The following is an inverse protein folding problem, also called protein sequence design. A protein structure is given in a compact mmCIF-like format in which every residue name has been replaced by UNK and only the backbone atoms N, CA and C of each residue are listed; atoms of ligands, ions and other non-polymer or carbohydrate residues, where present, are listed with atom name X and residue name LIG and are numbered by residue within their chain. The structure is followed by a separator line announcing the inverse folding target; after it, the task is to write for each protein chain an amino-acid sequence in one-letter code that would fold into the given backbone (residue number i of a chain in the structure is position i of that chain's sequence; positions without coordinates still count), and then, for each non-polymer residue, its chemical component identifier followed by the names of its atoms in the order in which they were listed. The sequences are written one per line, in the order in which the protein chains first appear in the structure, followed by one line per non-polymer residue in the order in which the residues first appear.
data_IF_809976562755
#
_entry.id   IF_809976562755
#
_cell.length_a   1.000
_cell.length_b   1.000
_cell.length_c   1.000
_cell.angle_alpha   90.00
_cell.angle_beta   90.00
_cell.angle_gamma   90.00
#
_symmetry.space_group_name_H-M   'P 1'
#
loop_
_entity.id
_entity.type
_entity.pdbx_description
1 polymer ?
#
# COMPACT_ATOMS: atom_id res chain seq x y z
N UNK A 1 -20.44 -5.70 1.93
CA UNK A 1 -19.59 -5.28 2.79
C UNK A 1 -20.65 -4.40 3.51
N UNK A 2 -20.60 -4.59 4.88
CA UNK A 2 -21.49 -3.86 6.12
C UNK A 2 -20.84 -2.64 6.12
N UNK A 3 -21.49 -1.36 6.11
CA UNK A 3 -20.92 -0.04 7.01
C UNK A 3 -20.31 -0.15 8.09
N UNK A 4 -21.16 -0.93 8.94
CA UNK A 4 -20.59 -1.25 10.54
C UNK A 4 -19.46 -2.04 10.60
N UNK A 5 -19.34 -3.12 9.79
CA UNK A 5 -17.85 -4.18 9.69
C UNK A 5 -16.69 -3.11 9.30
N UNK A 6 -16.95 -2.53 8.12
CA UNK A 6 -15.91 -1.48 7.03
C UNK A 6 -15.60 -0.70 8.36
N UNK A 7 -16.86 -0.03 8.91
CA UNK A 7 -16.15 1.26 10.41
C UNK A 7 -15.26 0.14 11.31
N UNK A 8 -15.41 -1.18 11.54
CA UNK A 8 -15.04 -1.27 12.47
C UNK A 8 -13.61 -1.85 11.89
N UNK A 9 -13.26 -2.14 10.56
CA UNK A 9 -11.98 -2.43 10.30
C UNK A 9 -11.06 -1.51 10.34
N UNK A 10 -11.83 0.04 9.57
CA UNK A 10 -11.47 1.37 9.51
C UNK A 10 -10.15 1.44 10.87
N UNK A 11 -11.29 1.67 11.91
CA UNK A 11 -10.98 2.00 13.32
C UNK A 11 -9.79 1.20 14.10
N UNK A 12 -10.03 -0.51 13.77
CA UNK A 12 -9.21 -1.53 14.14
C UNK A 12 -7.39 -0.87 13.68
N UNK A 13 -7.21 -0.35 12.36
CA UNK A 13 -6.20 0.21 12.13
C UNK A 13 -6.11 1.73 11.86
N UNK A 14 -6.56 2.60 12.68
CA UNK A 14 -6.34 3.77 13.82
C UNK A 14 -5.44 3.40 14.16
N UNK A 15 -4.45 4.40 13.88
CA UNK A 15 -3.25 4.51 14.92
C UNK A 15 -2.95 5.56 16.03
N UNK A 16 -2.62 5.50 16.96
CA UNK A 16 -2.86 7.16 17.75
C UNK A 16 -2.28 8.26 17.04
N UNK A 17 -1.73 8.07 15.40
CA UNK A 17 -1.46 9.68 14.87
C UNK A 17 -2.56 10.08 13.97
N UNK A 18 -3.41 8.85 13.55
CA UNK A 18 -4.41 9.12 12.98
C UNK A 18 -5.55 9.97 13.22
N UNK A 19 -5.26 9.94 14.82
CA UNK A 19 -6.14 10.71 15.86
C UNK A 19 -5.18 11.50 16.44
N UNK A 20 -4.46 11.57 16.81
CA UNK A 20 -3.31 12.58 17.20
C UNK A 20 -4.02 14.21 17.37
N UNK A 21 -4.25 14.59 16.29
CA UNK A 21 -5.20 15.60 15.64
C UNK A 21 -6.17 15.51 14.60
N UNK A 22 -7.54 16.30 15.54
CA UNK A 22 -8.95 16.45 14.82
C UNK A 22 -8.25 17.12 13.45
N UNK A 23 -7.69 17.46 12.78
CA UNK A 23 -7.52 17.81 11.53
C UNK A 23 -7.11 16.65 10.40
N UNK A 24 -6.14 15.75 10.74
CA UNK A 24 -5.65 14.76 10.11
C UNK A 24 -6.77 14.02 9.71
N UNK A 25 -7.80 13.76 10.20
CA UNK A 25 -8.96 13.51 9.27
C UNK A 25 -10.09 14.19 8.27
N UNK A 26 -10.22 15.33 8.61
CA UNK A 26 -10.70 16.34 7.92
C UNK A 26 -9.83 16.53 6.70
N UNK A 27 -8.29 16.63 6.90
CA UNK A 27 -7.24 16.96 5.48
C UNK A 27 -7.53 15.73 4.56
N UNK A 28 -7.60 14.67 5.65
CA UNK A 28 -7.52 13.26 4.48
C UNK A 28 -9.19 13.55 3.77
N UNK A 29 -10.12 13.93 4.05
CA UNK A 29 -11.30 13.93 3.38
C UNK A 29 -10.96 14.61 2.33
N UNK A 30 -10.29 16.08 2.43
CA UNK A 30 -9.68 16.69 1.75
C UNK A 30 -8.96 16.68 0.34
N UNK A 31 -7.82 16.02 1.01
CA UNK A 31 -6.54 15.50 0.06
C UNK A 31 -7.47 14.67 -0.89
N UNK A 32 -8.22 13.54 -0.78
CA UNK A 32 -9.39 12.71 -1.10
C UNK A 32 -9.94 12.97 -2.37
N UNK A 33 -11.19 14.01 -1.52
CA UNK A 33 -11.87 14.86 -2.79
C UNK A 33 -10.50 15.10 -4.14
N UNK A 34 -9.57 16.00 -3.79
CA UNK A 34 -8.78 16.75 -4.55
C UNK A 34 -8.27 15.53 -5.40
N UNK A 35 -8.20 14.42 -4.95
CA UNK A 35 -7.20 13.42 -5.98
C UNK A 35 -8.57 12.92 -6.87
N UNK A 36 -9.13 12.68 -6.45
CA UNK A 36 -10.77 12.41 -7.27
C UNK A 36 -10.86 13.29 -8.60
N UNK A 37 -10.80 14.92 -7.81
CA UNK A 37 -11.11 16.14 -9.32
C UNK A 37 -9.86 15.82 -9.77
N UNK A 38 -8.17 15.78 -9.41
CA UNK A 38 -7.06 15.40 -10.36
C UNK A 38 -7.15 14.70 -11.26
N UNK A 39 -7.77 13.25 -11.29
CA UNK A 39 -8.19 12.20 -12.31
C UNK A 39 -8.81 12.78 -12.95
N UNK A 40 -9.97 13.34 -12.74
CA UNK A 40 -10.98 13.63 -13.84
C UNK A 40 -10.68 14.69 -14.79
N UNK A 41 -9.72 15.72 -14.03
CA UNK A 41 -9.37 16.89 -14.59
C UNK A 41 -8.11 16.45 -15.91
N UNK A 42 -7.99 15.23 -15.49
CA UNK A 42 -6.51 14.67 -16.18
C UNK A 42 -6.85 13.89 -17.32
N UNK A 43 -8.65 13.32 -16.94
CA UNK A 43 -9.00 12.48 -17.79
C UNK A 43 -9.34 13.52 -19.21
N UNK A 44 -10.35 14.83 -18.79
CA UNK A 44 -10.76 15.62 -19.42
C UNK A 44 -9.37 16.45 -20.38
N UNK A 45 -8.21 16.71 -19.94
CA UNK A 45 -7.03 17.19 -20.56
C UNK A 45 -6.49 15.96 -21.33
N UNK A 46 -6.75 14.62 -21.83
CA UNK A 46 -6.30 13.56 -22.79
C UNK A 46 -5.39 13.16 -22.47
N UNK A 47 -4.88 13.34 -20.59
CA UNK A 47 -3.33 12.49 -20.02
C UNK A 47 -3.67 11.09 -19.50
N UNK A 48 -4.89 10.49 -19.47
CA UNK A 48 -5.14 9.71 -19.13
C UNK A 48 -6.11 8.92 -19.75
N UNK A 49 -6.34 7.33 -19.97
CA UNK A 49 -7.21 6.27 -20.56
C UNK A 49 -8.58 6.74 -19.85
N UNK A 50 -9.90 6.67 -20.53
CA UNK A 50 -11.10 5.65 -18.98
C UNK A 50 -10.87 5.08 -18.04
N UNK A 51 -10.11 3.67 -18.40
CA UNK A 51 -9.87 2.95 -17.62
C UNK A 51 -8.94 3.53 -16.42
N UNK A 52 -7.85 4.33 -16.77
CA UNK A 52 -6.99 4.78 -15.74
C UNK A 52 -7.75 5.61 -14.62
N UNK A 53 -8.87 7.04 -15.48
CA UNK A 53 -9.55 7.74 -14.54
C UNK A 53 -10.36 6.69 -13.70
N UNK A 54 -11.16 5.72 -13.74
CA UNK A 54 -12.18 5.22 -13.26
C UNK A 54 -11.40 4.73 -12.19
N UNK A 55 -10.33 3.84 -12.20
CA UNK A 55 -9.36 3.15 -11.42
C UNK A 55 -8.89 4.47 -10.43
N UNK A 56 -8.21 5.19 -10.64
CA UNK A 56 -7.90 6.35 -10.04
C UNK A 56 -8.81 6.95 -8.98
N UNK A 57 -10.22 7.15 -9.76
CA UNK A 57 -11.09 7.52 -8.83
C UNK A 57 -11.95 6.40 -8.10
N UNK A 58 -11.67 5.26 -8.24
CA UNK A 58 -12.35 4.19 -7.26
C UNK A 58 -11.43 4.43 -6.42
N UNK A 59 -10.29 4.07 -6.43
CA UNK A 59 -9.22 3.80 -4.93
C UNK A 59 -9.27 5.60 -4.34
N UNK A 60 -9.34 6.73 -4.95
CA UNK A 60 -9.80 7.85 -4.03
C UNK A 60 -11.00 7.93 -3.35
N UNK A 61 -12.20 6.88 -3.84
CA UNK A 61 -13.08 6.98 -3.65
C UNK A 61 -13.69 5.77 -2.20
N UNK A 62 -12.41 5.17 -1.83
CA UNK A 62 -12.60 3.99 -1.20
C UNK A 62 -11.91 4.76 0.28
N UNK A 63 -10.61 5.84 0.02
CA UNK A 63 -10.14 6.52 0.69
C UNK A 63 -10.72 7.45 1.29
N UNK A 64 -11.55 8.29 0.36
CA UNK A 64 -12.39 9.46 1.12
C UNK A 64 -13.55 8.74 2.12
N UNK A 65 -13.89 7.32 1.72
CA UNK A 65 -14.97 7.10 2.94
C UNK A 65 -14.29 6.71 3.66
N UNK A 66 -12.80 5.65 3.94
CA UNK A 66 -12.00 5.66 5.15
C UNK A 66 -11.98 6.66 5.79
N UNK A 67 -11.71 7.80 5.58
CA UNK A 67 -11.54 9.20 6.42
C UNK A 67 -12.87 9.44 6.75
N UNK A 68 -14.29 9.51 5.98
CA UNK A 68 -14.72 9.45 6.66
C UNK A 68 -15.74 8.91 8.18
N UNK A 69 -15.22 7.57 7.48
CA UNK A 69 -15.16 6.67 9.00
C UNK A 69 -14.48 6.98 10.11
N UNK A 70 -12.85 7.81 9.85
CA UNK A 70 -12.65 8.42 11.05
C UNK A 70 -13.35 9.61 11.53
N UNK A 71 -13.60 10.42 10.99
CA UNK A 71 -14.40 10.93 10.93
C UNK A 71 -15.64 11.52 11.86
N UNK A 72 -16.21 10.15 11.77
CA UNK A 72 -17.68 9.47 12.49
C UNK A 72 -16.72 8.78 13.44
N UNK A 73 -16.28 8.39 13.70
CA UNK A 73 -15.50 7.24 15.08
C UNK A 73 -14.77 8.57 15.81
N UNK A 74 -14.38 9.10 15.52
CA UNK A 74 -14.09 10.58 16.57
C UNK A 74 -14.93 10.93 17.17
N UNK A 75 -15.99 11.39 16.33
CA UNK A 75 -17.42 12.42 16.83
C UNK A 75 -18.14 11.01 17.64
N UNK A 76 -18.25 10.04 17.87
CA UNK A 76 -18.77 8.97 18.63
C UNK A 76 -20.16 8.43 18.03
N UNK A 77 -20.11 8.50 16.53
CA UNK A 77 -20.93 8.54 15.33
C UNK A 77 -20.98 7.30 14.83
N UNK A 78 -21.45 6.55 14.15
CA UNK A 78 -21.91 4.92 13.59
C UNK A 78 -22.48 5.32 12.32
N UNK A 79 -20.84 4.96 11.09
CA UNK A 79 -21.13 5.19 9.75
C UNK A 79 -22.26 4.59 9.03
N UNK A 80 -22.85 3.64 9.93
CA UNK A 80 -24.51 2.81 9.61
C UNK A 80 -25.71 3.74 10.07
N UNK A 81 -25.62 4.60 10.78
CA UNK A 81 -26.96 5.15 11.17
C UNK A 81 -27.21 6.15 10.13
N UNK A 82 -25.63 6.99 10.41
CA UNK A 82 -25.38 8.28 8.97
C UNK A 82 -26.25 7.40 7.70
N UNK A 83 -25.38 6.61 7.33
CA UNK A 83 -26.13 6.12 6.17
C UNK A 83 -27.46 5.88 6.09
N UNK A 84 -28.41 5.10 6.91
CA UNK A 84 -29.89 5.39 7.57
C UNK A 84 -30.55 6.51 7.52
N UNK A 85 -29.69 7.37 8.25
CA UNK A 85 -30.24 9.00 8.27
C UNK A 85 -30.35 9.73 7.33
N UNK A 86 -29.24 9.41 6.18
CA UNK A 86 -28.90 10.24 4.73
C UNK A 86 -29.68 9.70 3.89
N UNK A 87 -30.54 8.51 3.83
CA UNK A 87 -31.24 7.47 3.34
C UNK A 87 -33.14 8.01 3.26
N UNK A 88 -33.05 8.64 4.36
CA UNK A 88 -34.31 9.51 5.01
C UNK A 88 -34.54 10.62 4.22
N UNK A 89 -33.51 11.49 4.56
CA UNK A 89 -32.88 12.67 4.24
C UNK A 89 -33.62 12.98 2.74
N UNK A 90 -33.08 12.19 1.86
CA UNK A 90 -32.99 12.45 0.49
C UNK A 90 -34.07 11.56 0.28
N UNK A 91 -34.72 10.81 0.55
CA UNK A 91 -36.29 10.21 0.12
C UNK A 91 -37.06 11.51 0.38
N UNK A 92 -37.40 11.98 1.88
CA UNK A 92 -38.30 12.61 2.50
C UNK A 92 -37.59 14.42 1.16
N UNK A 93 -36.56 15.00 0.78
CA UNK A 93 -36.28 15.92 -0.30
C UNK A 93 -36.95 15.52 -1.02
N UNK A 94 -36.73 14.69 -1.91
CA UNK A 94 -37.66 14.09 -2.89
C UNK A 94 -38.60 14.42 -3.32
N UNK A 95 -39.47 13.71 -2.01
CA UNK A 95 -40.81 13.78 -1.80
C UNK A 95 -41.33 15.42 -1.61
N UNK A 96 -40.69 16.12 -0.92
CA UNK A 96 -40.95 17.69 -0.96
C UNK A 96 -40.96 18.38 -2.48
N UNK A 97 -39.61 17.38 -3.48
CA UNK A 97 -40.13 18.35 -4.66
C UNK A 97 -41.00 17.94 -5.41
N UNK A 98 -42.25 17.38 -4.87
CA UNK A 98 -43.06 16.54 -5.62
C UNK A 98 -42.67 15.28 -6.36
N UNK A 99 -41.40 14.72 -6.38
CA UNK A 99 -41.10 13.38 -7.00
C UNK A 99 -41.18 12.18 -6.31
N UNK A 100 -41.09 10.90 -7.32
CA UNK A 100 -41.74 9.85 -5.91
C UNK A 100 -41.02 9.13 -5.08
N UNK A 101 -39.81 9.67 -4.72
CA UNK A 101 -38.50 9.41 -3.94
C UNK A 101 -38.26 7.96 -4.17
N UNK A 102 -37.78 7.35 -2.77
CA UNK A 102 -37.18 6.09 -2.87
C UNK A 102 -38.77 4.95 -2.66
N UNK A 103 -39.06 4.37 -3.63
CA UNK A 103 -40.06 3.33 -3.96
C UNK A 103 -39.66 1.61 -2.90
N UNK A 104 -38.63 1.67 -2.99
CA UNK A 104 -37.71 -0.01 -2.43
C UNK A 104 -38.33 0.52 -1.01
N UNK A 105 -38.19 -0.39 -0.01
CA UNK A 105 -38.73 -0.57 1.49
C UNK A 105 -37.20 -0.31 1.94
N UNK A 106 -37.29 0.80 2.17
CA UNK A 106 -35.81 1.88 3.14
C UNK A 106 -35.92 1.03 5.11
N UNK A 107 -34.91 0.14 5.06
CA UNK A 107 -34.11 -1.03 6.35
C UNK A 107 -34.77 -0.26 7.46
N UNK A 108 -35.07 -0.57 8.32
CA UNK A 108 -35.40 0.44 9.94
C UNK A 108 -33.97 0.77 10.18
N UNK A 109 -34.21 1.48 11.13
CA UNK A 109 -32.97 2.40 11.90
C UNK A 109 -32.26 1.15 12.67
N UNK A 110 -30.79 1.18 12.54
CA UNK A 110 -29.79 -0.05 13.21
C UNK A 110 -29.73 -0.92 12.87
N UNK A 111 -30.66 -1.49 11.61
CA UNK A 111 -30.81 -2.73 10.91
C UNK A 111 -29.05 -2.57 10.54
N UNK A 112 -28.24 -3.69 9.77
CA UNK A 112 -26.89 -3.54 9.49
C UNK A 112 -27.32 -3.47 7.59
N UNK A 113 -26.66 -2.71 7.11
CA UNK A 113 -26.83 -2.02 6.07
C UNK A 113 -25.42 -2.36 5.71
N UNK A 114 -25.67 -2.73 3.83
CA UNK A 114 -24.57 -3.11 2.94
C UNK A 114 -24.23 -1.76 2.23
N UNK A 115 -23.03 -1.37 1.39
CA UNK A 115 -22.99 -0.65 0.72
C UNK A 115 -23.80 -0.70 -0.98
N UNK A 116 -23.85 -1.71 -0.94
CA UNK A 116 -24.54 -2.17 -2.49
C UNK A 116 -26.42 -1.52 -2.37
N UNK A 117 -26.76 -2.32 -0.73
CA UNK A 117 -28.11 -2.05 -0.37
C UNK A 117 -28.31 -0.28 -0.57
N UNK A 118 -27.34 0.58 0.45
CA UNK A 118 -27.57 1.60 0.35
C UNK A 118 -27.52 2.39 -1.27
N UNK A 119 -26.59 1.92 -2.41
CA UNK A 119 -26.35 2.93 -3.43
C UNK A 119 -27.12 2.93 -3.90
N UNK A 120 -28.30 1.26 -3.94
CA UNK A 120 -29.24 0.96 -5.33
C UNK A 120 -30.39 2.52 -4.70
N UNK A 121 -31.08 2.34 -3.28
CA UNK A 121 -31.49 3.21 -2.60
C UNK A 121 -31.37 4.48 -2.72
N UNK A 122 -29.80 4.88 -2.54
CA UNK A 122 -29.57 6.16 -2.70
C UNK A 122 -30.05 6.53 -4.71
N UNK A 123 -29.78 5.28 -5.63
CA UNK A 123 -30.39 5.91 -6.43
C UNK A 123 -30.84 6.30 -7.22
N UNK A 124 -32.44 5.96 -6.66
CA UNK A 124 -33.86 6.84 -6.75
C UNK A 124 -34.01 7.87 -6.90
N UNK A 125 -32.88 8.51 -5.74
CA UNK A 125 -33.23 10.03 -5.90
C UNK A 125 -31.72 10.75 -6.43
N UNK A 126 -31.31 10.00 -7.39
CA UNK A 126 -30.43 10.74 -8.40
C UNK A 126 -31.04 11.67 -9.40
N UNK A 127 -30.87 12.76 -9.72
CA UNK A 127 -31.69 13.42 -11.28
C UNK A 127 -30.97 13.47 -12.10
N UNK A 128 -29.53 13.11 -12.29
CA UNK A 128 -28.81 13.26 -13.71
C UNK A 128 -28.63 12.41 -14.05
N UNK A 129 -29.27 11.18 -14.29
CA UNK A 129 -28.88 10.20 -15.39
C UNK A 129 -29.67 10.79 -16.17
N UNK A 130 -29.98 10.99 -17.48
CA UNK A 130 -30.38 11.66 -18.87
C UNK A 130 -29.57 10.31 -19.59
N UNK A 131 -30.77 10.02 -21.06
CA UNK A 131 -30.49 9.17 -22.13
C UNK A 131 -29.48 10.29 -23.09
N UNK A 132 -28.16 9.71 -22.73
CA UNK A 132 -26.96 10.19 -23.92
C UNK A 132 -25.26 10.69 -23.50
N UNK A 133 -25.69 10.30 -22.07
CA UNK A 133 -24.07 10.25 -21.01
C UNK A 133 -23.36 11.27 -21.81
N UNK A 134 -23.71 12.56 -21.32
CA UNK A 134 -22.86 13.64 -21.31
C UNK A 134 -21.67 13.48 -20.23
N UNK A 135 -20.29 13.96 -20.81
CA UNK A 135 -19.23 13.82 -20.10
C UNK A 135 -19.32 14.97 -18.64
N UNK A 136 -20.34 15.66 -18.85
CA UNK A 136 -20.36 16.37 -17.34
C UNK A 136 -21.58 15.72 -16.65
N UNK A 137 -21.92 14.82 -16.34
CA UNK A 137 -23.00 13.64 -15.97
C UNK A 137 -22.18 13.62 -14.48
N UNK A 138 -20.59 13.13 -14.72
CA UNK A 138 -19.90 12.91 -13.67
C UNK A 138 -19.31 13.85 -13.32
N UNK A 139 -19.25 14.94 -13.94
CA UNK A 139 -18.79 16.68 -13.23
C UNK A 139 -19.59 16.88 -11.85
N UNK A 140 -21.37 16.81 -12.29
CA UNK A 140 -21.54 16.92 -11.30
C UNK A 140 -22.10 17.00 -10.06
N UNK A 141 -21.72 15.53 -9.35
CA UNK A 141 -22.05 14.61 -8.06
C UNK A 141 -19.99 14.49 -7.72
N UNK A 142 -19.17 14.74 -8.82
CA UNK A 142 -17.72 15.21 -8.20
C UNK A 142 -17.72 16.68 -7.52
N UNK A 143 -18.30 17.83 -8.37
CA UNK A 143 -18.67 19.03 -7.69
C UNK A 143 -19.32 19.14 -6.64
N UNK A 144 -20.29 18.33 -6.45
CA UNK A 144 -21.10 18.02 -5.18
C UNK A 144 -20.23 17.53 -3.65
N UNK A 145 -19.88 16.24 -3.72
CA UNK A 145 -18.92 15.69 -3.24
C UNK A 145 -17.84 16.21 -2.98
N UNK A 146 -17.01 17.69 -3.19
CA UNK A 146 -15.82 18.77 -3.61
C UNK A 146 -16.79 20.15 -2.39
N UNK A 147 -18.11 20.37 -2.55
CA UNK A 147 -19.22 21.23 -1.70
C UNK A 147 -18.87 20.89 -0.60
N UNK A 148 -19.52 19.49 -0.53
CA UNK A 148 -19.64 18.85 0.85
C UNK A 148 -18.39 18.79 1.88
N UNK A 149 -17.17 17.99 1.54
CA UNK A 149 -15.81 18.13 1.92
C UNK A 149 -15.73 19.82 2.43
N UNK A 150 -16.16 20.77 1.12
CA UNK A 150 -15.86 22.30 1.72
C UNK A 150 -16.78 22.78 3.02
N UNK A 151 -17.58 22.53 3.23
CA UNK A 151 -18.67 22.78 4.09
C UNK A 151 -18.44 22.39 5.49
N UNK A 152 -17.38 20.79 5.60
CA UNK A 152 -17.07 20.32 6.77
C UNK A 152 -15.16 21.13 6.91
N UNK A 153 -14.74 21.96 5.91
CA UNK A 153 -13.79 22.75 6.42
C UNK A 153 -14.31 23.99 6.57
N UNK A 154 -15.07 24.80 6.29
CA UNK A 154 -15.69 25.72 6.10
C UNK A 154 -15.93 26.16 7.93
N UNK A 155 -16.83 25.14 8.19
CA UNK A 155 -17.49 25.06 9.85
C UNK A 155 -16.20 24.74 11.05
N UNK A 156 -15.48 23.81 10.16
CA UNK A 156 -14.05 23.68 11.50
C UNK A 156 -13.31 24.89 11.08
N UNK A 157 -12.98 25.41 10.50
CA UNK A 157 -11.98 26.78 10.50
C UNK A 157 -13.32 27.85 11.10
N UNK A 158 -14.55 27.73 11.14
CA UNK A 158 -15.34 28.83 12.25
C UNK A 158 -15.06 28.16 13.08
N UNK A 159 -15.25 26.90 13.68
CA UNK A 159 -14.97 26.87 15.06
C UNK A 159 -13.43 27.54 15.70
N UNK A 160 -12.43 27.33 14.71
CA UNK A 160 -11.33 28.02 15.47
C UNK A 160 -11.20 29.12 15.42
N UNK A 161 -11.85 30.23 14.84
CA UNK A 161 -11.97 31.51 15.20
C UNK A 161 -13.05 31.96 15.97
N UNK A 162 -14.17 30.56 16.76
CA UNK A 162 -15.15 30.87 17.51
C UNK A 162 -16.54 31.45 17.09
N UNK A 163 -16.44 31.40 15.85
CA UNK A 163 -17.65 32.11 15.26
C UNK A 163 -18.61 31.22 14.51
N UNK A 164 -18.23 30.02 14.67
CA UNK A 164 -19.53 28.81 14.53
C UNK A 164 -20.52 28.94 15.45
N UNK A 165 -22.11 29.16 15.15
CA UNK A 165 -23.14 29.10 15.45
C UNK A 165 -23.73 27.66 15.47
N UNK A 166 -23.00 26.60 15.06
CA UNK A 166 -23.33 25.42 15.27
C UNK A 166 -22.79 24.53 16.72
N UNK A 167 -24.56 24.82 17.28
CA UNK A 167 -24.20 23.93 19.05
C UNK A 167 -24.02 22.45 18.82
N UNK A 168 -24.47 21.84 18.04
CA UNK A 168 -24.72 20.35 17.66
C UNK A 168 -23.25 19.79 16.68
N UNK A 169 -22.79 19.33 17.13
CA UNK A 169 -21.43 19.12 16.32
C UNK A 169 -21.45 17.82 15.73
N UNK A 170 -21.23 16.60 16.56
CA UNK A 170 -21.76 15.23 16.16
C UNK A 170 -23.34 15.31 14.80
N UNK A 171 -24.18 16.34 15.25
CA UNK A 171 -25.15 16.61 14.03
C UNK A 171 -24.82 17.09 12.83
N UNK A 172 -24.39 17.97 13.00
CA UNK A 172 -23.51 18.29 11.59
C UNK A 172 -22.93 17.50 10.77
N UNK A 173 -21.68 16.78 11.71
CA UNK A 173 -20.86 15.98 10.94
C UNK A 173 -21.64 14.50 10.48
N UNK A 174 -22.75 14.26 10.93
CA UNK A 174 -23.27 12.90 10.61
C UNK A 174 -24.08 13.42 9.26
N UNK A 175 -24.43 14.97 9.19
CA UNK A 175 -25.44 15.29 7.81
C UNK A 175 -24.20 15.56 6.80
N UNK A 176 -22.91 16.00 7.27
CA UNK A 176 -22.21 16.32 5.79
C UNK A 176 -21.76 15.26 5.48
N UNK A 177 -21.24 14.10 6.19
CA UNK A 177 -20.88 12.66 5.50
C UNK A 177 -21.66 12.20 5.49
N UNK A 178 -23.32 12.13 5.56
CA UNK A 178 -24.50 11.63 4.92
C UNK A 178 -24.24 11.70 3.10
N UNK A 179 -24.37 12.98 2.94
CA UNK A 179 -24.52 13.64 2.22
C UNK A 179 -23.18 13.01 0.91
N UNK A 180 -22.06 13.07 1.36
CA UNK A 180 -20.64 12.36 1.31
C UNK A 180 -20.94 11.12 0.66
N UNK A 181 -21.34 10.21 1.73
CA UNK A 181 -21.94 8.84 1.12
C UNK A 181 -22.65 9.10 -0.34
N UNK A 182 -23.65 10.17 -0.14
CA UNK A 182 -24.28 10.17 -1.38
C UNK A 182 -23.95 10.22 -2.63
N UNK A 183 -22.99 11.32 -2.57
CA UNK A 183 -22.11 11.81 -3.74
C UNK A 183 -21.20 10.24 -4.28
N UNK A 184 -20.40 10.09 -3.39
CA UNK A 184 -19.36 9.09 -3.19
C UNK A 184 -20.47 8.08 -3.93
N UNK A 185 -21.37 7.13 -3.54
CA UNK A 185 -22.60 6.34 -4.39
C UNK A 185 -22.99 6.81 -6.33
N UNK A 186 -23.05 8.34 -6.04
CA UNK A 186 -23.45 8.56 -6.99
C UNK A 186 -21.83 8.63 -8.37
N UNK A 187 -21.23 9.01 -7.99
CA UNK A 187 -20.08 8.90 -9.02
C UNK A 187 -19.50 7.72 -9.27
N UNK A 188 -19.66 6.81 -8.20
CA UNK A 188 -19.53 5.06 -8.85
C UNK A 188 -20.90 5.00 -9.60
N UNK A 189 -21.26 5.05 -9.46
CA UNK A 189 -22.12 4.94 -10.56
C UNK A 189 -22.50 5.39 -11.59
N UNK A 190 -22.40 6.95 -11.97
CA UNK A 190 -21.90 7.47 -13.22
C UNK A 190 -20.57 7.05 -13.49
N UNK A 191 -19.69 6.26 -12.77
CA UNK A 191 -18.49 5.46 -13.71
C UNK A 191 -18.89 4.33 -14.28
N UNK A 192 -20.24 3.57 -14.04
CA UNK A 192 -20.38 2.13 -13.70
C UNK A 192 -19.42 0.97 -12.90
N UNK A 193 -18.89 1.85 -12.01
CA UNK A 193 -18.59 1.19 -10.55
C UNK A 193 -19.25 0.52 -9.32
N UNK A 194 -19.04 -0.56 -8.91
CA UNK A 194 -19.71 -1.30 -7.68
C UNK A 194 -19.27 -0.34 -6.67
N UNK A 195 -20.02 0.14 -5.66
CA UNK A 195 -19.50 0.43 -4.31
C UNK A 195 -19.08 -0.20 -3.23
N UNK A 196 -19.79 -1.38 -3.76
CA UNK A 196 -19.47 -2.85 -2.55
C UNK A 196 -18.18 -3.07 -3.10
N UNK A 197 -17.89 -3.16 -4.38
CA UNK A 197 -16.72 -3.65 -5.02
C UNK A 197 -15.48 -2.62 -4.36
N UNK A 198 -15.58 -1.15 -4.49
CA UNK A 198 -14.43 -0.60 -4.09
C UNK A 198 -14.20 -0.32 -2.60
N UNK A 199 -15.89 -0.68 -2.08
CA UNK A 199 -15.10 -0.59 -0.13
C UNK A 199 -14.86 -1.53 0.41
N UNK A 200 -14.93 -2.94 -0.31
CA UNK A 200 -14.29 -4.26 -0.16
C UNK A 200 -12.79 -4.15 -0.54
N UNK A 201 -12.20 -3.40 -1.75
CA UNK A 201 -10.82 -3.38 -1.90
C UNK A 201 -10.30 -2.33 -1.42
N UNK A 202 -10.85 -1.40 -0.70
CA UNK A 202 -10.41 -0.68 0.16
C UNK A 202 -10.00 -1.46 1.89
N UNK A 203 -11.04 -2.15 1.95
CA UNK A 203 -10.89 -2.66 3.03
C UNK A 203 -10.14 -4.07 3.25
N UNK A 204 -9.75 -4.76 1.71
CA UNK A 204 -8.70 -5.80 2.19
C UNK A 204 -7.28 -5.08 2.02
N UNK A 205 -7.54 -3.78 1.94
CA UNK A 205 -6.01 -3.04 1.62
C UNK A 205 -5.74 -2.68 3.09
N UNK A 206 -6.28 -2.82 3.84
CA UNK A 206 -6.52 -2.22 4.85
C UNK A 206 -6.40 -3.41 6.11
N UNK A 207 -6.86 -4.51 5.82
CA UNK A 207 -6.58 -5.65 6.66
C UNK A 207 -5.82 -6.69 6.48
N UNK A 208 -5.21 -5.76 5.27
CA UNK A 208 -3.53 -6.64 4.85
C UNK A 208 -3.14 -6.22 6.05
N UNK A 209 -2.76 -4.95 7.02
CA UNK A 209 -2.21 -4.36 7.63
C UNK A 209 -2.32 -4.90 9.22
N UNK A 210 -3.17 -6.06 9.15
CA UNK A 210 -3.27 -7.00 10.67
C UNK A 210 -1.52 -7.70 10.86
N UNK A 211 -1.27 -7.89 11.92
CA UNK A 211 -1.27 -7.15 13.24
C UNK A 211 -0.36 -8.05 14.32
N UNK A 212 0.63 -6.71 15.04
CA UNK A 212 1.71 -7.84 15.70
C UNK A 212 1.53 -8.90 16.66
N UNK A 213 1.78 -10.24 16.42
CA UNK A 213 1.68 -11.61 17.44
C UNK A 213 1.27 -12.60 16.61
N UNK A 214 0.79 -12.89 15.55
CA UNK A 214 0.04 -14.35 15.16
C UNK A 214 1.42 -14.52 14.06
N UNK A 215 1.69 -15.72 14.19
CA UNK A 215 2.77 -16.38 13.68
C UNK A 215 2.56 -16.24 11.64
N UNK A 216 3.05 -15.55 11.36
CA UNK A 216 2.94 -14.81 9.68
C UNK A 216 3.54 -16.18 9.08
N UNK A 217 2.60 -17.11 8.47
CA UNK A 217 3.07 -18.06 7.29
C UNK A 217 3.08 -16.96 6.09
N UNK A 218 3.84 -16.90 5.60
CA UNK A 218 4.37 -16.06 4.34
C UNK A 218 3.95 -16.81 3.30
N UNK A 219 3.35 -16.61 1.90
CA UNK A 219 3.41 -17.21 1.13
C UNK A 219 4.48 -17.54 0.44
N UNK A 220 5.30 -18.19 0.52
CA UNK A 220 7.04 -18.99 -0.34
C UNK A 220 6.46 -19.40 -2.18
N UNK A 221 7.14 -18.53 -2.80
CA UNK A 221 7.25 -18.60 -4.26
C UNK A 221 7.98 -19.50 -4.72
N UNK A 222 8.66 -20.05 -4.08
CA UNK A 222 9.57 -21.14 -4.74
C UNK A 222 9.44 -22.56 -3.72
N UNK A 223 8.48 -22.82 -2.86
CA UNK A 223 8.25 -23.56 -2.29
C UNK A 223 8.72 -25.53 -3.16
N UNK A 224 7.54 -25.58 -4.34
CA UNK A 224 7.31 -26.37 -5.46
C UNK A 224 8.81 -26.61 -6.29
N UNK A 225 9.94 -25.44 -6.20
CA UNK A 225 11.00 -26.06 -7.03
C UNK A 225 12.28 -26.76 -5.95
N UNK A 226 13.20 -27.28 -7.20
CA UNK A 226 14.22 -27.92 -6.83
C UNK A 226 14.98 -27.07 -5.69
N UNK A 227 15.81 -27.91 -4.54
CA UNK A 227 16.09 -27.15 -3.51
C UNK A 227 17.63 -26.19 -3.85
N UNK A 228 18.09 -26.34 -5.65
CA UNK A 228 19.19 -25.88 -5.70
C UNK A 228 18.77 -24.54 -6.41
N UNK A 229 17.47 -24.53 -6.54
CA UNK A 229 16.46 -23.57 -7.23
C UNK A 229 15.39 -22.36 -6.44
N UNK A 230 15.89 -22.88 -4.81
CA UNK A 230 15.07 -22.33 -4.02
C UNK A 230 15.72 -21.27 -3.46
N UNK A 231 15.16 -20.09 -2.48
CA UNK A 231 15.94 -19.00 -1.54
C UNK A 231 16.76 -19.98 -0.18
N UNK A 232 18.01 -19.84 -0.06
CA UNK A 232 17.58 -20.43 1.52
C UNK A 232 17.02 -20.12 2.46
N UNK A 233 16.43 -20.64 3.45
CA UNK A 233 15.46 -19.71 4.68
C UNK A 233 15.95 -18.65 5.54
N UNK A 234 17.45 -18.64 5.61
CA UNK A 234 18.50 -17.75 6.53
C UNK A 234 19.48 -17.44 5.65
N UNK A 235 19.77 -16.40 5.46
CA UNK A 235 21.44 -15.94 4.60
C UNK A 235 21.78 -15.03 5.24
N UNK A 236 23.13 -15.22 5.79
CA UNK A 236 24.23 -14.36 6.64
C UNK A 236 25.10 -13.71 5.96
N UNK A 237 24.90 -12.39 5.16
CA UNK A 237 25.81 -11.53 4.83
C UNK A 237 27.01 -10.82 5.72
N UNK A 238 28.24 -10.64 5.35
CA UNK A 238 29.04 -9.71 5.46
C UNK A 238 28.86 -8.47 5.00
N UNK A 239 28.50 -7.17 5.15
CA UNK A 239 29.08 -5.78 4.44
C UNK A 239 30.44 -5.64 4.75
N UNK A 240 31.48 -4.95 4.33
CA UNK A 240 32.37 -4.28 4.48
C UNK A 240 32.94 -2.95 3.57
N UNK A 241 33.19 -2.29 4.13
CA UNK A 241 33.62 -0.65 3.71
C UNK A 241 35.15 -1.14 3.26
N UNK A 242 35.65 -0.74 1.79
CA UNK A 242 36.92 -0.87 1.76
C UNK A 242 36.84 0.49 0.90
N UNK A 243 38.79 0.95 0.40
CA UNK A 243 38.21 2.38 -0.41
C UNK A 243 39.10 1.52 -1.92
N UNK A 244 38.50 1.92 -2.76
CA UNK A 244 39.03 1.77 -4.07
C UNK A 244 39.14 3.21 -5.20
N UNK A 245 40.43 3.60 -5.56
CA UNK A 245 40.46 4.53 -6.07
C UNK A 245 40.37 6.23 -5.51
N UNK A 246 40.41 5.72 -3.98
CA UNK A 246 40.06 6.97 -3.07
C UNK A 246 38.55 7.24 -2.85
N UNK A 247 37.60 6.11 -3.55
CA UNK A 247 35.95 6.37 -2.82
C UNK A 247 35.74 5.29 -1.79
N UNK A 248 35.09 5.68 -0.86
CA UNK A 248 34.47 4.13 -0.59
C UNK A 248 33.65 2.97 -1.08
N UNK A 249 34.53 2.37 -1.49
CA UNK A 249 33.12 1.03 -1.87
C UNK A 249 32.84 -0.17 -1.05
N UNK A 250 31.49 -0.93 -0.80
CA UNK A 250 31.24 -1.53 -0.30
C UNK A 250 31.26 -3.08 -0.83
N UNK A 251 31.67 -3.98 -0.38
CA UNK A 251 31.81 -5.35 -0.81
C UNK A 251 31.08 -6.23 -0.04
N UNK A 252 29.57 -6.72 -0.15
CA UNK A 252 28.91 -8.24 0.10
C UNK A 252 29.62 -9.43 0.42
N UNK A 253 29.65 -10.05 1.09
CA UNK A 253 30.23 -11.63 1.11
C UNK A 253 29.20 -12.63 2.10
N UNK A 254 28.46 -13.08 1.27
CA UNK A 254 27.98 -14.70 1.72
C UNK A 254 28.28 -15.09 2.59
N UNK A 255 28.34 -15.26 3.92
CA UNK A 255 28.76 -15.83 5.22
C UNK A 255 28.37 -17.42 5.24
N UNK A 256 27.35 -17.67 5.08
CA UNK A 256 25.85 -18.75 5.78
C UNK A 256 24.88 -18.43 4.96
N UNK A 257 24.31 -20.06 4.51
CA UNK A 257 22.97 -19.92 4.00
C UNK A 257 22.49 -21.28 4.27
N UNK A 258 21.51 -21.20 5.27
CA UNK A 258 20.48 -22.56 5.55
C UNK A 258 19.07 -22.55 5.09
N UNK A 259 18.78 -23.54 4.09
CA UNK A 259 20.05 -24.86 3.91
C UNK A 259 20.37 -24.34 2.77
N UNK A 260 22.09 -25.12 3.04
CA UNK A 260 22.57 -25.31 1.72
C UNK A 260 22.69 -25.74 0.78
N UNK A 261 21.79 -25.20 -0.24
CA UNK A 261 21.93 -26.11 -1.68
C UNK A 261 23.23 -26.67 -2.30
N UNK A 262 24.07 -25.68 -2.12
CA UNK A 262 25.82 -25.81 -2.79
C UNK A 262 26.61 -25.73 -1.46
N UNK A 263 26.68 -27.45 -0.72
CA UNK A 263 27.61 -27.30 0.16
C UNK A 263 29.00 -27.48 -0.32
N UNK A 264 29.47 -27.93 -1.65
CA UNK A 264 30.69 -28.13 -2.33
C UNK A 264 30.78 -26.71 -2.81
N UNK A 265 30.00 -25.28 -2.92
CA UNK A 265 30.32 -24.88 -3.52
C UNK A 265 29.75 -24.30 -4.72
N UNK A 266 29.99 -23.26 -5.69
CA UNK A 266 29.19 -23.22 -7.13
C UNK A 266 29.19 -24.54 -8.20
N UNK A 267 28.19 -24.34 -8.84
CA UNK A 267 28.76 -25.42 -10.02
C UNK A 267 29.02 -25.17 -10.86
N UNK A 268 29.97 -25.38 -12.12
CA UNK A 268 30.11 -25.03 -13.56
C UNK A 268 29.41 -25.74 -14.21
N UNK A 269 28.82 -24.24 -15.18
CA UNK A 269 27.81 -24.84 -16.56
C UNK A 269 28.65 -24.41 -17.87
N UNK A 270 27.86 -24.70 -18.75
CA UNK A 270 28.71 -24.46 -20.21
C UNK A 270 28.59 -22.65 -20.47
N UNK A 271 29.65 -22.65 -21.26
CA UNK A 271 29.81 -20.92 -21.79
C UNK A 271 30.14 -20.48 -20.32
N UNK A 272 31.28 -20.87 -19.79
CA UNK A 272 31.74 -20.15 -18.30
C UNK A 272 30.56 -19.19 -17.10
N UNK A 273 29.50 -20.39 -17.44
CA UNK A 273 28.34 -20.16 -16.38
C UNK A 273 28.79 -20.66 -15.43
N UNK A 274 27.94 -20.13 -13.97
CA UNK A 274 27.89 -21.08 -12.77
C UNK A 274 26.24 -21.13 -12.43
N UNK A 275 26.31 -22.38 -11.39
CA UNK A 275 24.61 -22.50 -10.67
C UNK A 275 25.43 -22.23 -9.11
N UNK A 276 24.19 -21.46 -8.64
CA UNK A 276 24.47 -21.08 -7.04
C UNK A 276 25.67 -20.46 -6.43
N UNK A 277 25.68 -20.89 -5.60
CA UNK A 277 26.86 -19.59 -4.81
C UNK A 277 27.64 -20.31 -3.66
N UNK A 278 29.08 -19.69 -3.33
CA UNK A 278 29.69 -20.67 -2.62
C UNK A 278 30.08 -19.65 -1.27
N UNK A 279 30.13 -20.31 -0.33
CA UNK A 279 29.77 -19.87 1.10
C UNK A 279 31.33 -19.29 1.81
N UNK A 280 31.50 -18.09 2.10
CA UNK A 280 33.03 -17.22 2.65
C UNK A 280 33.25 -16.15 0.94
N UNK A 281 32.28 -16.30 0.32
CA UNK A 281 33.18 -16.01 -1.48
C UNK A 281 32.26 -14.53 -1.21
N UNK A 282 32.58 -13.39 -1.98
CA UNK A 282 31.93 -12.41 -2.62
C UNK A 282 30.79 -12.34 -3.27
N UNK A 283 29.49 -11.84 -3.07
CA UNK A 283 27.92 -11.89 -3.18
C UNK A 283 27.97 -10.24 -4.72
N UNK A 284 28.24 -10.79 -5.92
CA UNK A 284 28.07 -9.32 -6.43
C UNK A 284 29.25 -8.90 -6.48
N UNK A 285 29.30 -7.21 -7.54
CA UNK A 285 30.28 -6.55 -7.27
C UNK A 285 30.43 -5.52 -6.66
N UNK A 286 31.83 -4.71 -6.29
CA UNK A 286 32.09 -3.64 -5.43
C UNK A 286 30.87 -2.83 -5.24
N UNK A 287 29.97 -1.81 -4.64
CA UNK A 287 29.30 -0.61 -4.76
C UNK A 287 29.94 0.47 -4.39
N UNK A 288 30.05 1.64 -4.74
CA UNK A 288 29.98 3.00 -4.30
C UNK A 288 28.72 3.60 -4.22
N UNK A 289 28.82 4.78 -4.11
CA UNK A 289 27.23 5.89 -4.20
C UNK A 289 27.17 6.21 -5.07
N UNK A 290 28.42 5.84 -6.68
CA UNK A 290 27.47 6.64 -7.97
C UNK A 290 27.48 7.82 -8.09
N UNK A 291 27.02 8.76 -6.90
CA UNK A 291 26.92 10.05 -7.03
C UNK A 291 27.83 11.60 -6.45
N UNK A 292 27.29 12.52 -6.72
CA UNK A 292 28.49 13.64 -5.95
C UNK A 292 28.66 14.11 -5.27
N UNK A 293 27.17 13.27 -4.58
CA UNK A 293 26.95 13.51 -2.47
C UNK A 293 26.31 12.05 -2.18
N UNK A 294 27.93 12.00 -0.92
CA UNK A 294 27.75 10.31 -0.31
C UNK A 294 26.14 10.73 0.59
N UNK A 295 24.93 10.01 -0.15
CA UNK A 295 24.08 9.44 0.28
C UNK A 295 23.91 8.10 1.02
N UNK A 296 25.06 7.02 0.94
CA UNK A 296 25.38 6.05 1.55
C UNK A 296 24.21 4.88 0.67
N UNK A 297 24.36 5.14 -0.87
CA UNK A 297 24.02 4.18 -1.80
C UNK A 297 24.44 2.98 -1.85
N UNK A 298 25.95 3.10 -1.56
CA UNK A 298 27.02 1.82 -1.52
C UNK A 298 26.16 0.99 -0.42
N UNK A 299 24.91 1.09 0.32
CA UNK A 299 25.09 0.04 1.17
C UNK A 299 22.81 -0.33 0.74
N UNK A 300 22.95 0.21 -1.01
CA UNK A 300 21.66 -0.85 -0.92
C UNK A 300 21.02 -1.67 -1.38
N UNK A 301 22.07 -2.37 -1.03
CA UNK A 301 21.71 -4.26 -1.43
C UNK A 301 20.88 -4.37 0.43
N UNK A 302 21.12 -3.53 0.84
CA UNK A 302 20.02 -3.63 2.58
C UNK A 302 18.35 -3.89 2.08
N UNK A 303 18.21 -2.74 0.84
CA UNK A 303 16.99 -3.13 0.31
C UNK A 303 16.43 -4.18 -0.20
N UNK A 304 17.13 -4.69 -1.43
CA UNK A 304 16.53 -5.62 -1.80
C UNK A 304 16.96 -7.02 -0.52
N UNK A 305 17.52 -6.92 0.24
CA UNK A 305 17.63 -8.05 0.94
C UNK A 305 16.77 -8.05 2.58
N UNK A 306 16.01 -6.46 2.49
CA UNK A 306 14.60 -6.39 2.98
C UNK A 306 13.13 -6.77 2.19
N UNK A 307 13.27 -6.65 1.11
CA UNK A 307 12.57 -7.64 0.00
C UNK A 307 12.25 -9.31 -0.36
N UNK A 308 13.71 -9.30 -0.27
CA UNK A 308 14.04 -10.65 0.15
C UNK A 308 13.31 -11.54 1.60
N UNK A 309 13.80 -10.97 2.61
CA UNK A 309 13.38 -11.23 4.50
C UNK A 309 11.79 -11.39 4.24
N UNK A 310 11.04 -10.24 3.69
CA UNK A 310 9.79 -9.70 4.15
C UNK A 310 8.89 -10.35 2.82
N UNK A 311 8.80 -10.64 1.77
CA UNK A 311 8.16 -10.74 0.97
C UNK A 311 8.41 -12.00 0.30
N UNK A 312 9.93 -12.79 0.30
CA UNK A 312 10.08 -13.95 -0.21
C UNK A 312 10.44 -13.78 -1.36
N UNK A 313 10.55 -12.68 -2.13
CA UNK A 313 11.15 -11.96 -3.50
C UNK A 313 12.17 -11.18 -4.01
N UNK A 314 12.64 -11.28 -4.62
CA UNK A 314 13.82 -10.51 -5.21
C UNK A 314 14.70 -11.52 -5.93
N UNK A 315 14.00 -11.18 -7.13
CA UNK A 315 14.58 -11.23 -8.67
C UNK A 315 16.27 -10.86 -8.71
N UNK A 316 16.65 -9.94 -8.25
CA UNK A 316 17.81 -9.32 -8.12
C UNK A 316 19.15 -10.61 -7.14
N UNK A 317 18.03 -10.50 -6.20
CA UNK A 317 19.20 -11.80 -5.44
C UNK A 317 18.96 -12.98 -5.69
N UNK A 318 17.98 -13.49 -6.51
CA UNK A 318 17.88 -14.63 -7.08
C UNK A 318 18.91 -14.79 -8.32
N UNK A 319 19.01 -14.04 -9.21
CA UNK A 319 19.58 -13.74 -9.89
C UNK A 319 21.79 -13.60 -9.04
N UNK A 320 21.67 -13.00 -8.45
CA UNK A 320 22.77 -12.99 -7.78
C UNK A 320 23.53 -14.26 -6.92
N UNK A 321 22.53 -14.99 -6.43
CA UNK A 321 22.87 -16.51 -5.77
C UNK A 321 22.65 -17.50 -6.89
N UNK A 322 22.58 -16.89 -8.64
CA UNK A 322 22.21 -17.86 -9.56
C UNK A 322 21.34 -18.98 -9.08
N UNK A 323 20.40 -18.77 -8.77
CA UNK A 323 18.97 -19.94 -8.06
C UNK A 323 17.39 -19.55 -8.55
N UNK A 324 18.06 -18.56 -9.87
CA UNK A 324 16.47 -18.96 -10.80
C UNK A 324 15.59 -20.19 -10.85
N UNK A 325 14.82 -20.29 -11.11
CA UNK A 325 13.12 -21.32 -11.23
C UNK A 325 13.72 -21.66 -12.58
N UNK A 326 14.68 -22.23 -13.02
CA UNK A 326 15.16 -22.97 -14.97
C UNK A 326 14.33 -23.92 -14.60
N UNK A 327 13.16 -24.47 -13.69
CA UNK A 327 12.60 -25.93 -14.32
C UNK A 327 11.39 -25.45 -14.52
N UNK A 328 10.70 -24.23 -14.38
CA UNK A 328 10.01 -23.90 -15.31
C UNK A 328 10.33 -22.90 -16.20
N UNK A 329 10.70 -22.83 -17.09
CA UNK A 329 11.13 -21.76 -18.42
C UNK A 329 10.03 -20.74 -18.33
N UNK A 330 8.62 -20.67 -18.10
CA UNK A 330 8.08 -19.22 -18.01
C UNK A 330 8.46 -18.50 -16.76
N UNK A 331 8.17 -19.50 -15.17
CA UNK A 331 8.77 -18.53 -14.42
C UNK A 331 10.03 -17.61 -14.43
N UNK A 332 11.43 -18.76 -15.16
CA UNK A 332 12.80 -17.91 -15.14
C UNK A 332 12.80 -16.92 -16.22
N UNK A 333 11.84 -16.80 -17.15
CA UNK A 333 11.79 -15.64 -17.78
C UNK A 333 11.00 -14.57 -17.43
N UNK A 334 9.15 -14.75 -17.17
CA UNK A 334 8.48 -13.73 -16.66
C UNK A 334 9.12 -13.09 -15.30
N UNK A 335 9.42 -13.89 -13.80
CA UNK A 335 9.44 -13.26 -12.49
C UNK A 335 10.40 -13.93 -12.36
N UNK A 336 11.39 -14.20 -12.35
CA UNK A 336 13.09 -14.33 -12.31
C UNK A 336 13.97 -13.53 -13.40
N UNK A 337 13.13 -13.10 -14.64
CA UNK A 337 14.04 -12.66 -15.97
C UNK A 337 14.19 -10.78 -15.56
N UNK A 338 15.00 -10.19 -16.40
CA UNK A 338 15.05 -8.90 -16.76
C UNK A 338 14.47 -8.01 -16.33
N UNK A 339 13.11 -8.36 -16.67
CA UNK A 339 12.04 -7.12 -16.32
C UNK A 339 11.68 -7.01 -15.00
N UNK A 340 11.70 -8.14 -14.12
CA UNK A 340 11.28 -8.19 -12.91
C UNK A 340 12.27 -8.09 -11.95
N UNK A 341 13.65 -8.19 -12.41
CA UNK A 341 15.36 -7.75 -12.17
C UNK A 341 15.37 -6.14 -12.12
N UNK A 342 14.40 -5.54 -13.45
CA UNK A 342 14.58 -3.71 -13.49
C UNK A 342 13.36 -3.34 -12.98
N UNK A 343 12.66 -4.33 -12.85
CA UNK A 343 11.25 -3.36 -11.64
C UNK A 343 11.68 -3.26 -10.43
N UNK A 344 12.44 -4.33 -9.82
CA UNK A 344 12.73 -4.27 -8.44
C UNK A 344 13.97 -2.96 -8.04
N UNK A 345 15.12 -3.08 -8.94
CA UNK A 345 16.17 -2.15 -9.12
C UNK A 345 15.49 -0.79 -9.33
N UNK A 346 14.85 -0.50 -10.42
CA UNK A 346 13.76 0.61 -10.24
C UNK A 346 13.09 1.38 -9.49
N UNK A 347 12.66 0.13 -8.71
CA UNK A 347 11.57 0.56 -7.35
C UNK A 347 12.76 0.75 -6.00
N UNK A 348 13.93 0.06 -5.74
CA UNK A 348 14.88 0.39 -4.98
C UNK A 348 15.62 1.98 -5.11
N UNK A 349 15.91 2.23 -6.45
CA UNK A 349 16.25 3.12 -6.97
C UNK A 349 15.42 4.83 -6.25
N UNK A 350 13.97 4.50 -6.89
CA UNK A 350 13.20 5.40 -6.67
C UNK A 350 12.85 5.49 -4.94
N UNK A 351 12.58 4.48 -4.56
CA UNK A 351 12.92 4.66 -2.68
C UNK A 351 14.01 5.13 -1.66
N UNK A 352 15.49 5.06 -2.45
CA UNK A 352 16.62 5.70 -1.70
C UNK A 352 16.20 6.92 -2.20
N UNK A 353 16.05 7.21 -3.32
CA UNK A 353 15.78 8.85 -3.71
C UNK A 353 14.92 9.90 -2.75
N UNK A 354 13.80 9.02 -2.40
CA UNK A 354 13.08 9.52 -1.57
C UNK A 354 12.78 9.55 0.20
N UNK A 355 14.08 8.71 0.26
CA UNK A 355 14.49 8.28 1.57
C UNK A 355 14.44 9.32 2.78
N UNK A 356 15.31 10.23 2.58
CA UNK A 356 15.25 11.56 3.27
C UNK A 356 14.02 12.57 3.49
N UNK A 357 12.90 12.49 2.45
CA UNK A 357 11.75 13.47 2.54
C UNK A 357 10.75 12.24 3.45
N UNK A 358 11.44 11.39 3.47
CA UNK A 358 10.49 10.34 4.31
C UNK A 358 10.99 9.70 5.41
N UNK A 359 11.80 10.51 6.40
CA UNK A 359 12.28 10.19 7.43
C UNK A 359 12.70 8.91 7.57
N UNK A 360 13.92 8.56 5.87
CA UNK A 360 14.51 7.14 5.92
C UNK A 360 13.59 5.92 5.74
N UNK A 361 12.01 6.07 6.23
CA UNK A 361 10.61 5.15 6.18
C UNK A 361 11.42 4.35 7.17
N UNK A 362 11.93 4.62 8.61
CA UNK A 362 12.19 4.19 10.15
C UNK A 362 11.34 3.32 10.56
N UNK A 363 9.54 3.91 10.32
CA UNK A 363 8.54 3.57 10.55
C UNK A 363 7.62 3.61 9.39
N UNK A 364 6.90 2.40 9.43
CA UNK A 364 5.92 1.87 7.79
C UNK A 364 4.80 2.65 7.71
N UNK A 365 4.88 4.06 8.62
CA UNK A 365 3.93 4.88 8.19
C UNK A 365 4.61 6.16 7.35
N UNK A 366 5.33 6.15 7.71
CA UNK A 366 6.69 7.14 7.00
C UNK A 366 6.66 6.18 5.29
N UNK A 367 6.38 5.28 5.38
CA UNK A 367 6.07 4.67 3.56
C UNK A 367 4.34 5.69 2.84
N UNK A 368 4.91 6.25 1.67
CA UNK A 368 3.52 6.86 1.25
C UNK A 368 3.08 6.13 0.82
N UNK A 369 1.29 6.36 0.53
CA UNK A 369 0.21 5.70 -0.22
C UNK A 369 1.17 5.42 -1.61
N UNK A 370 1.36 6.67 -2.00
CA UNK A 370 1.61 6.98 -3.12
C UNK A 370 2.67 5.89 -3.74
N UNK A 371 2.84 5.94 -2.91
CA UNK A 371 5.33 4.65 -3.28
C UNK A 371 4.26 3.45 -3.16
N UNK A 372 3.37 2.99 -2.52
CA UNK A 372 2.89 1.58 -2.56
C UNK A 372 2.27 1.50 -3.66
N UNK A 373 1.40 2.84 -4.11
CA UNK A 373 0.69 2.05 -5.27
C UNK A 373 1.10 2.37 -6.40
N UNK A 374 2.49 2.76 -6.91
CA UNK A 374 3.47 2.30 -7.65
C UNK A 374 4.42 1.24 -7.80
N UNK A 375 4.60 0.73 -6.24
CA UNK A 375 4.67 -0.68 -6.06
C UNK A 375 4.19 -1.66 -6.90
N UNK A 376 2.49 -1.69 -6.35
CA UNK A 376 1.84 -2.33 -6.79
C UNK A 376 1.42 -1.72 -8.43
N UNK A 377 1.47 -1.03 -9.21
CA UNK A 377 0.95 -1.18 -10.60
C UNK A 377 2.62 -1.51 -11.17
N UNK A 378 4.10 -1.25 -10.46
CA UNK A 378 5.46 -1.84 -11.10
C UNK A 378 5.58 -3.36 -11.13
N UNK A 379 4.41 -3.94 -10.38
CA UNK A 379 4.67 -5.39 -9.99
C UNK A 379 3.20 -6.15 -9.95
N UNK A 380 2.30 -5.54 -11.11
CA UNK A 380 1.12 -5.85 -11.25
C UNK A 380 1.03 -7.34 -11.79
N UNK A 381 2.07 -7.83 -13.07
CA UNK A 381 2.37 -8.64 -14.08
C UNK A 381 3.26 -9.76 -13.48
N UNK A 382 3.62 -9.63 -11.72
CA UNK A 382 4.47 -10.13 -11.41
C UNK A 382 3.68 -11.46 -10.04
N UNK A 383 4.46 -12.49 -9.95
CA UNK A 383 3.74 -13.00 -8.83
C UNK A 383 3.72 -12.61 -7.25
N UNK A 384 4.44 -11.16 -6.88
CA UNK A 384 4.42 -10.93 -5.97
C UNK A 384 3.33 -10.01 -6.03
N UNK A 385 2.68 -9.53 -6.85
CA UNK A 385 1.17 -8.77 -6.95
C UNK A 385 0.43 -9.22 -6.06
N UNK A 386 0.46 -10.78 -5.59
CA UNK A 386 -0.60 -11.37 -4.64
C UNK A 386 -0.26 -11.00 -3.02
N UNK A 387 0.84 -10.54 -2.92
CA UNK A 387 1.33 -9.63 -1.62
C UNK A 387 0.50 -8.36 -0.94
N UNK A 388 0.02 -8.39 -0.24
CA UNK A 388 -0.24 -7.03 0.34
C UNK A 388 0.05 -5.88 0.98
N UNK A 389 -0.02 -4.84 0.36
CA UNK A 389 0.99 -3.62 0.22
C UNK A 389 1.79 -3.22 2.10
N UNK A 390 0.99 -3.49 2.92
CA UNK A 390 1.60 -3.40 4.17
C UNK A 390 3.11 -4.31 4.29
N UNK A 391 3.03 -5.57 3.47
CA UNK A 391 4.33 -6.40 3.78
C UNK A 391 5.40 -5.24 2.89
N UNK A 392 5.09 -4.88 1.69
CA UNK A 392 6.14 -3.88 0.95
C UNK A 392 6.75 -3.07 1.92
N UNK A 393 5.40 -2.25 2.63
CA UNK A 393 5.96 -1.20 3.57
C UNK A 393 6.85 -1.74 4.86
N UNK A 394 6.10 -2.72 5.39
CA UNK A 394 7.57 -3.55 6.73
C UNK A 394 9.08 -3.80 5.53
N UNK A 395 8.31 -4.54 4.98
CA UNK A 395 10.17 -4.55 3.68
C UNK A 395 10.87 -3.74 3.44
N UNK A 396 10.14 -2.50 3.29
CA UNK A 396 10.97 -1.42 2.74
C UNK A 396 11.16 -0.49 4.52
N UNK A 397 10.60 -0.70 5.13
CA UNK A 397 11.12 0.07 6.73
C UNK A 397 12.35 -0.82 7.09
N UNK A 398 12.35 -2.48 6.86
CA UNK A 398 13.11 -3.14 7.14
C UNK A 398 15.00 -2.92 6.40
N UNK A 399 14.43 -2.90 5.40
CA UNK A 399 15.38 -2.60 4.49
C UNK A 399 16.57 -1.41 4.97
N UNK A 400 15.34 -0.26 4.81
CA UNK A 400 16.06 1.27 5.79
C UNK A 400 16.59 1.43 6.89
N UNK A 401 16.07 0.69 7.66
CA UNK A 401 16.42 0.33 9.19
C UNK A 401 18.19 -0.16 9.19
N UNK A 402 18.26 -1.32 8.30
CA UNK A 402 19.95 -1.75 8.58
C UNK A 402 20.12 -1.25 7.03
N UNK A 403 20.41 -0.67 6.70
CA UNK A 403 20.94 0.40 5.44
C UNK A 403 21.65 1.09 6.12
N UNK A 404 20.99 1.88 7.44
CA UNK A 404 21.36 3.10 8.19
C UNK A 404 22.39 2.63 9.28
N UNK A 405 21.77 1.32 9.78
CA UNK A 405 22.89 0.97 10.61
C UNK A 405 24.00 0.71 10.28
N UNK A 406 24.15 -0.01 8.91
CA UNK A 406 25.43 -0.06 7.92
C UNK A 406 26.02 0.79 7.92
N UNK A 407 25.76 1.82 7.27
CA UNK A 407 26.28 3.31 7.04
C UNK A 407 26.50 3.82 8.16
N UNK A 408 26.38 3.84 9.45
CA UNK A 408 26.56 4.62 10.82
C UNK A 408 27.91 3.48 11.09
N UNK A 409 27.65 2.11 11.16
CA UNK A 409 28.95 1.45 11.76
C UNK A 409 30.13 1.03 10.27
N UNK A 410 29.81 1.65 9.35
CA UNK A 410 31.00 1.47 8.14
C UNK A 410 30.90 -0.23 7.74
N UNK A 411 29.66 -1.19 7.83
CA UNK A 411 29.80 -2.65 7.47
C UNK A 411 29.23 -3.29 8.37
N UNK A 412 29.34 -4.32 8.85
CA UNK A 412 28.65 -5.55 9.64
C UNK A 412 28.16 -6.82 9.18
N UNK A 413 27.55 -7.48 9.44
CA UNK A 413 26.47 -8.57 9.60
C UNK A 413 25.26 -8.38 9.39
N UNK A 414 24.24 -8.79 8.70
CA UNK A 414 23.02 -8.81 8.44
C UNK A 414 22.67 -9.88 8.18
N UNK A 415 21.34 -10.27 8.70
CA UNK A 415 20.89 -11.50 8.68
C UNK A 415 19.53 -11.77 8.33
N UNK A 416 19.21 -12.39 7.24
CA UNK A 416 18.14 -12.38 6.30
C UNK A 416 17.11 -13.77 6.83
N UNK A 417 16.02 -13.48 7.64
CA UNK A 417 15.49 -14.47 7.78
C UNK A 417 13.76 -14.83 7.30
N UNK A 418 14.12 -15.48 5.89
CA UNK A 418 12.80 -15.87 5.33
C UNK A 418 11.23 -16.23 6.06
N UNK A 419 11.93 -17.05 6.75
CA UNK A 419 10.36 -17.69 7.81
C UNK A 419 10.07 -16.63 8.65
N UNK A 420 11.11 -16.17 8.76
CA UNK A 420 10.24 -15.20 10.32
C UNK A 420 10.32 -13.94 9.51
N UNK A 421 10.10 -13.24 8.38
CA UNK A 421 10.06 -12.55 7.40
C UNK A 421 10.90 -10.87 7.98
N UNK A 422 11.99 -11.57 9.02
CA UNK A 422 12.57 -10.11 9.71
C UNK A 422 14.44 -10.27 8.56
N UNK A 423 14.47 -8.80 8.33
CA UNK A 423 16.15 -8.69 8.39
C UNK A 423 16.68 -7.89 9.51
N UNK A 424 18.05 -8.49 10.01
CA UNK A 424 18.36 -8.15 11.12
C UNK A 424 20.05 -7.23 10.88
N UNK A 425 20.63 -6.35 11.59
CA UNK A 425 21.58 -5.72 11.66
C UNK A 425 22.31 -6.46 12.60
N UNK A 426 23.84 -6.68 12.86
CA UNK A 426 24.52 -6.82 13.94
C UNK A 426 26.08 -6.02 13.63
N UNK A 427 26.97 -5.93 14.73
CA UNK A 427 28.40 -5.63 14.62
C UNK A 427 29.37 -6.87 14.65
N UNK A 428 28.44 -8.43 15.33
CA UNK A 428 29.55 -9.71 15.48
C UNK A 428 28.13 -10.46 14.50
N UNK A 429 28.76 -11.55 14.02
CA UNK A 429 27.86 -12.64 13.73
C UNK A 429 26.80 -12.88 14.34
N UNK A 430 25.51 -13.99 13.49
CA UNK A 430 24.68 -14.36 13.96
C UNK A 430 24.78 -15.69 14.36
N UNK A 431 23.90 -16.13 14.72
CA UNK A 431 23.70 -18.13 15.22
C UNK A 431 22.71 -17.94 14.52
N UNK A 432 23.08 -19.08 13.25
CA UNK A 432 21.96 -19.17 12.13
C UNK A 432 20.70 -20.49 13.37
N UNK A 433 19.69 -20.50 12.64
CA UNK A 433 18.99 -21.73 13.37
C UNK A 433 19.15 -23.33 12.05
N UNK A 434 19.47 -24.02 12.62
CA UNK A 434 19.81 -25.49 11.99
C UNK A 434 17.83 -25.95 11.53
N UNK A 435 17.92 -26.13 10.79
CA UNK A 435 16.25 -26.49 10.40
C UNK A 435 16.40 -27.91 10.89
N UNK A 436 16.77 -28.34 12.11
CA UNK A 436 16.14 -29.49 12.68
C UNK A 436 15.16 -29.40 13.96
N UNK A 437 14.81 -28.49 14.45
CA UNK A 437 14.38 -27.84 15.65
C UNK A 437 12.76 -27.76 15.06
N UNK A 438 11.78 -28.12 14.37
CA UNK A 438 10.39 -28.63 13.79
C UNK A 438 9.68 -29.79 14.62
#
# INVERSE_FOLDING_TARGET
MEFAEYQTVVTAFQGEFDTAHELVPLLGTGAHAGAILDAQQRFLRDRVSAPGRTRAIERALGRLVRWCAVVANQNGLELNLIAHANLRKVDRRHRELGLSGITALVPDMGTALTFSTYSRLAAETDQDIGVGSDPLELSVPLLGMAGEVGSLFLEQKKRYRGDSEREDWPAFIAEELGDLLWYVSAVCRHLGSDLDVVMQSDADRLQGMEFAGATKRFLTFDEDAPLDERFPRQLQLRFVESQESGEPVVTMILRDAVPNAFPDGAIPLPNDKWKGYTAGERLGDPVNDNSHSSDAYRYHDAIHLGFLAVLQWSPNLRSLLKVKRKFDPKIDDAEDGARAIFAEEGLAAILAKQAFVNDNYLDVRKVPEELLELIASVTDDLEVSVLPLWLWAEAICQGFAVLGALARNRGGFVLADLDAGHLKYSKTPFTMRDGADE
#
